data_IF_188960643767
#
_entry.id   IF_188960643767
#
_cell.length_a   1.000
_cell.length_b   1.000
_cell.length_c   1.000
_cell.angle_alpha   90.00
_cell.angle_beta   90.00
_cell.angle_gamma   90.00
#
_symmetry.space_group_name_H-M   'P 1'
#
loop_
_entity.id
_entity.type
_entity.pdbx_description
1 polymer ?
#
# COMPACT_ATOMS: atom_id res chain seq x y z
N UNK A 1 -41.56 -42.78 130.28
CA UNK A 1 -39.95 -43.22 130.41
C UNK A 1 -39.71 -43.38 128.93
N UNK A 2 -41.01 -43.96 127.60
CA UNK A 2 -40.84 -44.65 126.69
C UNK A 2 -40.45 -43.17 125.39
N UNK A 3 -41.37 -42.09 125.82
CA UNK A 3 -41.22 -40.59 125.00
C UNK A 3 -39.96 -39.97 125.20
N UNK A 4 -39.00 -40.35 126.28
CA UNK A 4 -37.51 -39.96 126.27
C UNK A 4 -36.36 -40.98 125.47
N UNK A 5 -37.05 -42.20 125.43
CA UNK A 5 -36.43 -43.13 124.55
C UNK A 5 -36.58 -43.15 122.83
N UNK A 6 -37.72 -42.30 122.56
CA UNK A 6 -38.06 -41.80 121.13
C UNK A 6 -37.36 -40.79 120.96
N UNK A 7 -37.41 -40.11 121.62
CA UNK A 7 -36.40 -38.17 121.30
C UNK A 7 -35.30 -38.51 121.01
N UNK A 8 -34.61 -39.80 121.98
CA UNK A 8 -32.66 -39.75 122.02
C UNK A 8 -32.56 -40.62 120.44
N UNK A 9 -33.15 -41.30 120.46
CA UNK A 9 -33.18 -41.79 118.73
C UNK A 9 -33.44 -41.08 117.88
N UNK A 10 -34.32 -40.10 117.60
CA UNK A 10 -35.35 -39.72 116.85
C UNK A 10 -34.36 -38.36 116.30
N UNK A 11 -33.51 -37.67 117.10
CA UNK A 11 -32.35 -36.56 117.03
C UNK A 11 -31.15 -36.81 116.33
N UNK A 12 -30.31 -37.80 116.62
CA UNK A 12 -29.37 -38.47 116.13
C UNK A 12 -30.03 -38.71 114.44
N UNK A 13 -30.47 -39.52 114.12
CA UNK A 13 -31.34 -39.82 113.18
C UNK A 13 -31.90 -38.97 111.85
N UNK A 14 -32.68 -37.60 112.32
CA UNK A 14 -32.68 -36.59 111.73
C UNK A 14 -31.59 -35.62 111.22
N UNK A 15 -30.45 -36.04 112.30
CA UNK A 15 -29.11 -35.08 112.10
C UNK A 15 -28.45 -35.99 111.31
N UNK A 16 -28.09 -37.00 110.77
CA UNK A 16 -27.71 -38.14 110.10
C UNK A 16 -28.14 -37.85 108.43
N UNK A 17 -30.06 -37.44 108.59
CA UNK A 17 -30.41 -37.36 107.42
C UNK A 17 -29.91 -36.48 106.88
N UNK A 18 -30.39 -35.10 107.73
CA UNK A 18 -29.89 -33.47 107.01
C UNK A 18 -28.39 -33.76 106.56
N UNK A 19 -27.37 -34.05 107.33
CA UNK A 19 -25.98 -34.27 107.08
C UNK A 19 -25.79 -34.66 105.71
N UNK A 20 -26.25 -36.39 105.19
CA UNK A 20 -26.43 -37.10 104.09
C UNK A 20 -26.90 -35.89 103.19
N UNK A 21 -28.16 -35.27 103.45
CA UNK A 21 -28.52 -34.68 102.51
C UNK A 21 -27.41 -32.95 102.15
N UNK A 22 -26.90 -32.45 102.97
CA UNK A 22 -26.19 -31.20 103.10
C UNK A 22 -24.85 -31.42 102.15
N UNK A 23 -24.06 -33.03 102.59
CA UNK A 23 -23.33 -33.24 101.52
C UNK A 23 -23.58 -34.00 100.00
N UNK A 24 -25.12 -34.19 99.86
CA UNK A 24 -25.65 -34.01 98.68
C UNK A 24 -25.77 -32.89 97.82
N UNK A 25 -26.27 -32.05 98.41
CA UNK A 25 -26.28 -31.03 97.99
C UNK A 25 -24.78 -30.12 97.95
N UNK A 26 -24.43 -30.66 98.90
CA UNK A 26 -22.49 -29.74 98.37
C UNK A 26 -22.03 -30.48 96.95
N UNK A 27 -21.88 -31.75 96.98
CA UNK A 27 -21.46 -32.22 95.55
C UNK A 27 -22.29 -32.00 94.87
N UNK A 28 -22.82 -31.81 94.47
CA UNK A 28 -24.29 -31.44 93.64
C UNK A 28 -23.92 -29.76 93.08
N UNK A 29 -23.65 -28.89 93.75
CA UNK A 29 -23.00 -27.54 93.86
C UNK A 29 -21.73 -27.59 93.12
N UNK A 30 -20.80 -28.54 93.71
CA UNK A 30 -19.81 -28.59 93.41
C UNK A 30 -19.65 -29.34 91.78
N UNK A 31 -20.40 -30.21 91.45
CA UNK A 31 -20.42 -30.69 90.07
C UNK A 31 -21.29 -29.90 88.92
N UNK A 32 -22.36 -28.81 89.50
CA UNK A 32 -23.18 -27.41 88.83
C UNK A 32 -21.52 -27.05 88.40
N UNK A 33 -21.21 -26.32 89.58
CA UNK A 33 -20.11 -25.43 89.44
C UNK A 33 -18.80 -25.53 88.18
N UNK A 34 -18.53 -27.06 88.48
CA UNK A 34 -17.63 -27.71 87.28
C UNK A 34 -17.81 -27.67 86.36
N UNK A 35 -19.05 -28.37 86.03
CA UNK A 35 -19.84 -28.23 84.56
C UNK A 35 -20.00 -26.92 83.93
N UNK A 36 -20.65 -25.58 84.10
CA UNK A 36 -20.23 -24.40 84.48
C UNK A 36 -18.93 -23.56 84.08
N UNK A 37 -17.95 -23.71 84.68
CA UNK A 37 -16.64 -23.96 84.29
C UNK A 37 -16.35 -24.16 82.69
N UNK A 38 -16.35 -25.44 83.06
CA UNK A 38 -16.42 -26.16 81.66
C UNK A 38 -16.89 -25.50 80.54
N UNK A 39 -18.19 -25.36 80.70
CA UNK A 39 -19.19 -24.57 79.78
C UNK A 39 -18.70 -23.68 79.23
N UNK A 40 -17.77 -22.21 80.33
CA UNK A 40 -17.78 -21.17 79.95
C UNK A 40 -16.34 -21.54 79.12
N UNK A 41 -15.26 -21.97 79.43
CA UNK A 41 -14.07 -22.29 78.56
C UNK A 41 -14.26 -22.84 77.78
N UNK A 42 -15.27 -23.81 77.63
CA UNK A 42 -15.73 -24.61 75.95
C UNK A 42 -16.31 -22.86 74.99
N UNK A 43 -17.10 -22.38 75.83
CA UNK A 43 -17.78 -21.21 74.99
C UNK A 43 -16.78 -20.10 74.22
N UNK A 44 -15.52 -19.48 75.15
CA UNK A 44 -14.57 -18.65 75.02
C UNK A 44 -13.97 -19.43 73.59
N UNK A 45 -13.15 -20.99 73.82
CA UNK A 45 -12.41 -21.58 73.20
C UNK A 45 -13.33 -21.48 71.35
N UNK A 46 -14.34 -21.75 71.78
CA UNK A 46 -15.42 -21.88 70.05
C UNK A 46 -15.20 -19.88 69.48
N UNK A 47 -15.75 -19.35 70.76
CA UNK A 47 -15.76 -17.91 70.05
C UNK A 47 -14.72 -17.56 69.57
N UNK A 48 -13.38 -17.49 70.21
CA UNK A 48 -12.10 -17.59 69.57
C UNK A 48 -11.50 -17.83 68.09
N UNK A 49 -12.08 -19.63 68.28
CA UNK A 49 -12.00 -20.12 66.54
C UNK A 49 -13.16 -19.44 65.65
N UNK A 50 -14.24 -19.24 65.87
CA UNK A 50 -15.23 -18.35 65.15
C UNK A 50 -14.15 -17.22 64.55
N UNK A 51 -14.37 -16.63 65.26
CA UNK A 51 -13.29 -15.06 65.16
C UNK A 51 -12.00 -15.21 64.48
N UNK A 52 -11.32 -16.13 64.33
CA UNK A 52 -10.19 -16.66 63.90
C UNK A 52 -10.27 -17.04 62.17
N UNK A 53 -11.59 -18.14 62.11
CA UNK A 53 -12.19 -18.21 61.16
C UNK A 53 -12.56 -17.07 60.16
N UNK A 54 -13.22 -16.23 60.65
CA UNK A 54 -13.68 -15.35 60.39
C UNK A 54 -13.13 -13.71 59.37
N UNK A 55 -12.52 -14.17 60.57
CA UNK A 55 -10.99 -13.10 60.22
C UNK A 55 -10.03 -13.54 59.14
N UNK A 56 -9.83 -14.74 58.56
CA UNK A 56 -8.96 -15.35 57.78
C UNK A 56 -9.88 -15.26 56.30
N UNK A 57 -11.14 -15.92 56.40
CA UNK A 57 -12.36 -15.91 55.31
C UNK A 57 -12.45 -14.43 55.03
N UNK A 58 -12.62 -12.94 55.72
CA UNK A 58 -12.31 -11.96 55.30
C UNK A 58 -11.03 -11.37 54.63
N UNK A 59 -9.56 -12.05 54.77
CA UNK A 59 -8.54 -11.59 54.38
C UNK A 59 -8.72 -11.88 53.01
N UNK A 60 -9.14 -13.37 52.64
CA UNK A 60 -8.87 -14.00 51.21
C UNK A 60 -10.30 -13.24 50.57
N UNK A 61 -11.38 -12.57 50.99
CA UNK A 61 -12.26 -11.83 49.94
C UNK A 61 -11.83 -10.68 49.75
N UNK A 62 -10.65 -10.07 50.54
CA UNK A 62 -10.72 -8.48 50.32
C UNK A 62 -8.96 -8.58 49.55
N UNK A 63 -8.45 -9.94 49.11
CA UNK A 63 -7.48 -9.88 47.90
C UNK A 63 -7.54 -9.49 46.49
N UNK A 64 -7.05 -8.72 46.40
CA UNK A 64 -7.34 -8.52 44.60
C UNK A 64 -6.97 -8.96 43.79
N UNK A 65 -7.35 -9.25 42.80
CA UNK A 65 -6.92 -10.07 41.35
C UNK A 65 -5.56 -9.32 40.74
N UNK A 66 -4.15 -10.57 41.20
CA UNK A 66 -2.83 -9.81 40.75
C UNK A 66 -2.80 -9.89 39.66
N UNK A 67 -2.07 -8.70 39.11
CA UNK A 67 -1.58 -8.35 37.58
C UNK A 67 -0.04 -8.93 37.44
N UNK A 68 0.53 -9.57 38.37
CA UNK A 68 1.97 -9.71 37.92
C UNK A 68 2.29 -10.82 38.67
N UNK A 69 3.13 -12.04 38.41
CA UNK A 69 4.13 -12.77 38.47
C UNK A 69 4.48 -12.68 39.87
N UNK A 70 5.14 -11.63 40.75
CA UNK A 70 5.17 -11.13 42.15
C UNK A 70 3.78 -11.41 42.87
N UNK A 71 2.86 -10.64 42.47
CA UNK A 71 1.14 -10.36 43.19
C UNK A 71 0.96 -11.83 42.76
N UNK A 72 0.96 -13.04 42.25
CA UNK A 72 0.66 -14.37 42.74
C UNK A 72 1.57 -14.59 43.50
N UNK A 73 2.92 -14.73 43.29
CA UNK A 73 3.89 -15.44 44.41
C UNK A 73 3.64 -15.02 45.67
N UNK A 74 3.65 -13.57 46.19
CA UNK A 74 2.81 -13.10 47.13
C UNK A 74 1.73 -13.72 47.83
N UNK A 75 0.54 -13.97 46.60
CA UNK A 75 -0.96 -14.42 47.01
C UNK A 75 -0.29 -16.00 47.88
N UNK A 76 0.10 -16.77 47.11
CA UNK A 76 0.47 -18.03 47.17
C UNK A 76 1.33 -18.50 48.68
N UNK A 77 2.02 -17.49 48.73
CA UNK A 77 3.12 -17.45 50.21
C UNK A 77 1.75 -17.26 50.81
N UNK A 78 1.08 -16.25 51.13
CA UNK A 78 0.10 -15.96 51.90
C UNK A 78 -0.68 -17.49 52.33
N UNK A 79 -1.23 -17.80 51.21
CA UNK A 79 -1.59 -18.91 51.38
C UNK A 79 -0.80 -20.19 52.11
N UNK A 80 0.21 -20.41 51.67
CA UNK A 80 1.03 -21.01 52.35
C UNK A 80 1.03 -21.14 54.06
N UNK A 81 1.37 -19.55 54.31
CA UNK A 81 1.30 -19.42 55.80
C UNK A 81 -0.15 -19.45 56.25
N UNK A 82 -1.16 -19.27 55.78
CA UNK A 82 -2.05 -19.80 56.42
C UNK A 82 -2.82 -21.13 56.53
N UNK A 83 -2.32 -21.75 55.78
CA UNK A 83 -2.22 -23.36 55.51
C UNK A 83 -1.84 -24.12 56.66
N UNK A 84 -0.23 -23.39 56.92
CA UNK A 84 0.21 -23.83 58.11
C UNK A 84 -0.40 -23.20 59.45
N UNK A 85 -0.69 -22.21 59.73
CA UNK A 85 -1.79 -21.80 60.14
C UNK A 85 -3.11 -22.46 61.07
N UNK A 86 -3.76 -22.77 60.13
CA UNK A 86 -4.74 -23.93 60.03
C UNK A 86 -4.83 -25.46 60.47
N UNK A 87 -3.36 -25.72 60.01
CA UNK A 87 -3.17 -27.02 61.21
C UNK A 87 -2.77 -26.92 61.98
N UNK A 88 -2.06 -25.67 63.03
CA UNK A 88 -2.36 -25.24 64.33
C UNK A 88 -3.44 -25.30 64.84
N UNK A 89 -4.53 -24.38 64.17
CA UNK A 89 -5.76 -24.43 64.81
C UNK A 89 -6.55 -26.07 64.58
N UNK A 90 -6.35 -26.56 64.07
CA UNK A 90 -7.15 -28.03 63.89
C UNK A 90 -7.23 -28.70 65.21
N UNK A 91 -5.69 -28.72 65.85
CA UNK A 91 -5.73 -29.84 66.99
C UNK A 91 -6.66 -28.68 68.22
N UNK A 92 -6.77 -27.13 68.22
CA UNK A 92 -7.96 -26.64 68.78
C UNK A 92 -9.36 -26.96 68.83
N UNK A 93 -10.02 -27.25 67.19
CA UNK A 93 -10.55 -27.84 66.85
C UNK A 93 -11.02 -29.36 67.56
N UNK A 94 -10.21 -30.34 67.50
CA UNK A 94 -10.32 -31.10 67.78
C UNK A 94 -10.66 -31.27 69.07
N UNK A 95 -10.22 -30.66 69.93
CA UNK A 95 -9.94 -30.22 71.84
C UNK A 95 -11.52 -29.76 71.71
N UNK A 96 -11.80 -28.99 70.99
CA UNK A 96 -13.27 -28.09 71.28
C UNK A 96 -14.44 -29.54 70.97
N UNK A 97 -14.06 -29.92 69.78
CA UNK A 97 -15.17 -31.24 69.27
C UNK A 97 -15.09 -32.02 70.45
N UNK A 98 -13.82 -32.19 71.09
CA UNK A 98 -14.32 -33.74 72.21
C UNK A 98 -14.46 -33.48 73.68
N UNK A 99 -14.34 -31.96 74.42
CA UNK A 99 -14.77 -31.10 75.00
C UNK A 99 -16.23 -31.19 74.60
N UNK A 100 -16.38 -30.37 74.32
CA UNK A 100 -17.97 -30.40 74.13
C UNK A 100 -19.24 -32.00 73.99
N UNK A 101 -18.25 -32.77 73.31
CA UNK A 101 -18.92 -34.69 73.44
C UNK A 101 -19.45 -34.32 74.75
N UNK A 102 -18.24 -34.88 75.82
CA UNK A 102 -18.01 -34.98 77.11
C UNK A 102 -19.18 -33.67 77.96
N UNK A 103 -19.34 -32.65 77.81
CA UNK A 103 -19.64 -31.60 77.92
C UNK A 103 -21.56 -32.19 77.58
N UNK A 104 -21.34 -32.27 76.50
CA UNK A 104 -23.00 -32.86 75.98
C UNK A 104 -23.94 -34.16 76.48
N UNK A 105 -22.44 -35.15 76.96
CA UNK A 105 -22.94 -36.47 77.40
C UNK A 105 -23.36 -36.36 79.24
N UNK A 106 -22.57 -35.05 79.46
CA UNK A 106 -23.04 -35.11 80.86
C UNK A 106 -24.51 -33.76 81.41
N UNK A 107 -24.66 -33.54 80.41
CA UNK A 107 -26.00 -32.51 79.52
C UNK A 107 -26.93 -33.57 80.88
N UNK A 108 -28.01 -32.35 81.73
CA UNK A 108 -28.78 -33.22 82.26
C UNK A 108 -30.25 -32.66 82.39
N UNK A 109 -30.78 -31.53 81.45
CA UNK A 109 -31.70 -30.61 80.50
C UNK A 109 -31.83 -31.37 79.39
N UNK A 110 -33.42 -31.55 78.81
CA UNK A 110 -33.78 -32.57 77.55
C UNK A 110 -32.89 -31.21 76.56
N UNK A 111 -32.67 -31.78 75.74
CA UNK A 111 -32.02 -30.51 74.60
C UNK A 111 -30.51 -29.58 74.58
N UNK A 112 -30.26 -29.24 75.80
CA UNK A 112 -28.82 -29.45 76.04
C UNK A 112 -27.68 -29.61 75.07
N UNK A 113 -27.41 -31.00 75.26
CA UNK A 113 -26.56 -31.68 74.50
C UNK A 113 -26.69 -31.43 73.11
N UNK A 114 -27.71 -31.58 72.63
CA UNK A 114 -28.04 -31.20 71.34
C UNK A 114 -27.78 -29.91 70.71
N UNK A 115 -28.37 -28.84 71.53
CA UNK A 115 -27.96 -27.70 71.09
C UNK A 115 -26.17 -27.99 71.14
N UNK A 116 -25.39 -27.92 72.00
CA UNK A 116 -24.23 -27.95 71.75
C UNK A 116 -23.52 -28.63 70.76
N UNK A 117 -24.05 -29.68 70.16
CA UNK A 117 -23.83 -30.64 69.22
C UNK A 117 -24.23 -30.18 68.19
N UNK A 118 -25.05 -29.48 67.91
CA UNK A 118 -25.17 -27.69 66.40
C UNK A 118 -24.24 -27.02 66.43
N UNK A 119 -23.69 -26.52 67.74
CA UNK A 119 -22.83 -25.59 67.61
C UNK A 119 -21.69 -25.87 67.46
N UNK A 120 -21.25 -27.30 67.27
CA UNK A 120 -20.14 -27.87 67.44
C UNK A 120 -20.11 -28.04 65.65
N UNK A 121 -21.01 -28.59 64.59
CA UNK A 121 -21.47 -28.69 63.38
C UNK A 121 -21.52 -27.09 62.74
N UNK A 122 -22.10 -26.62 63.05
CA UNK A 122 -21.74 -24.82 62.54
C UNK A 122 -20.23 -25.01 62.55
N UNK A 123 -19.91 -25.15 63.54
CA UNK A 123 -18.20 -24.49 63.64
C UNK A 123 -17.39 -25.21 62.80
N UNK A 124 -17.83 -26.42 62.80
CA UNK A 124 -16.96 -27.55 61.44
C UNK A 124 -17.32 -26.82 59.93
N UNK A 125 -18.78 -26.43 59.99
CA UNK A 125 -19.26 -26.03 58.44
C UNK A 125 -18.39 -24.84 58.13
N UNK A 126 -18.34 -23.93 59.13
CA UNK A 126 -17.52 -22.88 59.03
C UNK A 126 -15.73 -23.13 58.58
N UNK A 127 -15.36 -24.25 59.27
CA UNK A 127 -13.72 -24.53 59.07
C UNK A 127 -13.84 -25.16 57.90
N UNK A 128 -14.78 -26.42 57.38
CA UNK A 128 -15.02 -26.66 55.79
C UNK A 128 -15.09 -25.48 54.90
N UNK A 129 -16.19 -24.20 55.20
CA UNK A 129 -15.79 -23.09 53.97
C UNK A 129 -14.68 -22.52 54.04
N UNK A 130 -13.89 -22.44 55.31
CA UNK A 130 -12.51 -22.11 54.93
C UNK A 130 -11.80 -22.69 54.32
N UNK A 131 -11.64 -23.91 54.21
CA UNK A 131 -10.50 -25.22 53.50
C UNK A 131 -11.10 -24.64 52.08
N UNK A 132 -11.95 -24.46 51.50
CA UNK A 132 -13.04 -24.43 50.06
C UNK A 132 -12.45 -23.41 50.22
N UNK A 133 -12.51 -22.36 50.96
CA UNK A 133 -12.50 -21.17 50.11
C UNK A 133 -10.80 -20.54 49.77
N UNK A 134 -9.89 -21.32 50.51
CA UNK A 134 -8.37 -21.25 50.80
C UNK A 134 -8.47 -21.95 48.89
N UNK A 135 -8.67 -23.36 48.70
CA UNK A 135 -8.59 -24.11 47.62
C UNK A 135 -8.92 -23.60 46.66
N UNK A 136 -10.04 -22.78 46.31
CA UNK A 136 -10.47 -22.16 45.41
C UNK A 136 -9.46 -20.94 45.25
N UNK A 137 -9.36 -19.95 46.34
CA UNK A 137 -8.09 -18.81 46.05
C UNK A 137 -7.12 -19.64 45.09
N UNK A 138 -6.47 -20.71 45.90
CA UNK A 138 -4.87 -21.38 44.94
C UNK A 138 -5.47 -21.79 43.60
N UNK A 139 -6.66 -22.05 43.31
CA UNK A 139 -6.62 -22.72 42.12
C UNK A 139 -6.71 -21.35 41.12
N UNK A 140 -7.42 -20.13 41.85
CA UNK A 140 -7.81 -18.86 41.01
C UNK A 140 -5.83 -18.38 40.55
N UNK A 141 -5.36 -18.34 41.89
CA UNK A 141 -4.27 -17.75 41.36
C UNK A 141 -2.99 -18.33 40.69
N UNK A 142 -3.28 -20.22 40.82
CA UNK A 142 -2.76 -21.17 39.38
C UNK A 142 -3.56 -20.65 37.95
N UNK A 143 -4.22 -20.58 38.03
CA UNK A 143 -5.21 -20.00 36.68
C UNK A 143 -4.71 -17.95 36.25
N UNK A 144 -4.60 -17.76 37.38
CA UNK A 144 -3.91 -16.04 36.64
C UNK A 144 -2.32 -16.49 36.20
N UNK A 145 -1.40 -16.86 37.11
CA UNK A 145 -0.50 -17.41 36.93
C UNK A 145 -0.35 -17.75 35.33
N UNK A 146 -0.76 -18.91 35.38
CA UNK A 146 -0.38 -19.14 33.47
C UNK A 146 -1.28 -18.08 32.48
N UNK A 147 -1.93 -17.46 32.88
CA UNK A 147 -2.91 -16.03 32.00
C UNK A 147 -1.67 -14.98 32.23
N UNK A 148 -0.86 -14.63 33.12
CA UNK A 148 0.06 -13.65 32.97
C UNK A 148 1.03 -14.01 32.12
N UNK A 149 1.72 -15.50 32.45
CA UNK A 149 2.61 -15.70 31.80
C UNK A 149 2.74 -16.12 30.26
N UNK A 150 1.43 -16.93 30.03
CA UNK A 150 1.49 -16.77 28.53
C UNK A 150 0.87 -15.51 27.92
N UNK A 151 0.45 -14.27 28.68
CA UNK A 151 -0.04 -12.65 28.39
C UNK A 151 1.53 -12.59 27.87
N UNK A 152 2.58 -12.40 28.62
CA UNK A 152 3.97 -11.82 28.46
C UNK A 152 4.41 -12.34 27.85
N UNK A 153 4.36 -14.02 27.18
CA UNK A 153 5.04 -14.48 26.06
C UNK A 153 4.47 -14.06 24.67
N UNK A 154 2.61 -14.45 24.41
CA UNK A 154 2.55 -13.85 23.48
C UNK A 154 2.43 -12.29 22.96
N UNK A 155 2.86 -11.34 24.13
CA UNK A 155 3.27 -9.68 23.84
C UNK A 155 4.62 -9.86 23.31
N UNK A 156 5.38 -10.53 23.86
CA UNK A 156 6.91 -10.45 23.24
C UNK A 156 6.99 -11.30 22.24
N UNK A 157 6.18 -12.64 21.59
CA UNK A 157 6.31 -12.48 20.93
C UNK A 157 5.36 -12.03 19.28
N UNK A 158 4.44 -10.87 19.96
CA UNK A 158 3.78 -9.84 18.95
C UNK A 158 4.92 -8.69 18.42
N UNK A 159 6.07 -8.27 19.58
CA UNK A 159 6.81 -7.39 19.11
C UNK A 159 8.14 -7.97 18.51
N UNK A 160 8.23 -9.11 18.83
CA UNK A 160 8.80 -10.21 17.89
C UNK A 160 8.57 -10.14 16.28
N UNK A 161 7.08 -10.32 16.06
CA UNK A 161 6.65 -10.33 14.75
C UNK A 161 6.41 -8.82 14.02
N UNK A 162 6.34 -7.64 15.27
CA UNK A 162 6.64 -6.26 14.43
C UNK A 162 7.81 -6.28 14.20
N UNK A 163 8.55 -6.30 14.95
CA UNK A 163 10.42 -5.65 14.13
C UNK A 163 10.30 -6.78 12.84
N UNK A 164 10.21 -8.33 13.14
CA UNK A 164 10.35 -8.86 11.37
C UNK A 164 9.53 -8.45 10.76
N UNK A 165 8.14 -7.35 10.54
CA UNK A 165 7.43 -6.67 9.65
C UNK A 165 8.18 -5.81 9.46
N UNK A 166 8.72 -4.77 10.31
CA UNK A 166 9.67 -4.01 9.87
C UNK A 166 10.77 -4.34 9.19
N UNK A 167 11.47 -5.27 9.69
CA UNK A 167 12.65 -5.65 8.78
C UNK A 167 12.40 -6.06 7.27
N UNK A 168 11.24 -6.54 6.85
CA UNK A 168 10.97 -6.30 5.70
C UNK A 168 11.52 -5.76 4.71
N UNK A 169 11.26 -4.22 5.43
CA UNK A 169 11.63 -2.92 4.56
C UNK A 169 10.74 -2.40 3.39
N UNK A 170 10.72 -1.33 2.98
CA UNK A 170 9.38 -0.57 2.21
C UNK A 170 9.21 -1.63 1.06
N UNK A 171 8.01 -1.73 0.54
CA UNK A 171 7.50 -2.16 -0.76
C UNK A 171 8.86 -1.63 -1.46
N UNK A 172 8.58 -2.44 -2.91
CA UNK A 172 10.03 -2.40 -4.68
C UNK A 172 8.92 -3.11 -5.32
N UNK A 173 9.27 -2.36 -6.06
CA UNK A 173 9.48 -2.29 -7.44
C UNK A 173 9.72 -3.68 -8.06
N UNK A 174 10.96 -4.27 -7.74
CA UNK A 174 11.68 -5.49 -8.01
C UNK A 174 11.27 -6.37 -7.79
N UNK A 175 10.28 -7.37 -9.01
CA UNK A 175 10.15 -8.24 -8.65
C UNK A 175 10.61 -9.36 -7.65
N UNK A 176 11.98 -9.79 -7.81
CA UNK A 176 12.34 -11.02 -7.21
C UNK A 176 12.42 -10.06 -5.46
N UNK A 177 12.77 -9.00 -5.38
CA UNK A 177 12.78 -8.83 -3.96
C UNK A 177 11.26 -8.67 -3.84
N UNK A 178 10.61 -8.10 -4.37
CA UNK A 178 9.46 -8.41 -4.15
C UNK A 178 8.87 -9.59 -4.06
N UNK A 179 8.93 -10.53 -4.51
CA UNK A 179 8.54 -12.19 -4.27
C UNK A 179 9.39 -12.51 -2.76
N UNK A 180 10.79 -11.92 -2.44
CA UNK A 180 11.09 -12.58 -1.44
C UNK A 180 10.42 -11.90 -0.07
N UNK A 181 9.86 -10.70 -0.24
CA UNK A 181 9.12 -9.82 0.93
C UNK A 181 7.69 -10.57 0.91
N UNK A 182 7.05 -10.54 -0.02
CA UNK A 182 5.98 -11.70 -0.16
C UNK A 182 5.63 -13.03 1.03
N UNK A 183 6.89 -13.83 0.28
CA UNK A 183 7.06 -14.98 1.05
C UNK A 183 7.37 -15.04 2.37
N UNK A 184 8.04 -13.90 2.86
CA UNK A 184 8.09 -13.04 4.30
C UNK A 184 6.81 -12.95 5.03
N UNK A 185 6.24 -12.02 4.55
CA UNK A 185 4.78 -11.72 4.68
C UNK A 185 3.74 -13.02 5.11
N UNK A 186 3.73 -14.19 3.81
CA UNK A 186 3.54 -15.21 3.92
C UNK A 186 3.54 -16.12 5.42
N UNK A 187 4.78 -16.50 5.46
CA UNK A 187 5.38 -16.77 6.74
C UNK A 187 4.70 -16.25 7.85
N UNK A 188 4.99 -14.96 7.96
CA UNK A 188 4.47 -14.15 9.31
C UNK A 188 2.99 -14.41 9.71
N UNK A 189 2.27 -14.71 8.19
CA UNK A 189 0.73 -14.88 8.08
C UNK A 189 0.41 -16.16 8.92
N UNK A 190 0.97 -17.78 8.50
CA UNK A 190 1.13 -18.33 8.63
C UNK A 190 1.33 -18.70 10.07
N UNK A 191 2.16 -18.31 10.77
CA UNK A 191 2.60 -17.96 11.98
C UNK A 191 1.16 -17.03 13.01
N UNK A 192 0.95 -16.51 12.71
CA UNK A 192 -0.57 -15.38 13.22
C UNK A 192 -1.58 -16.93 13.07
N UNK A 193 -1.50 -17.32 12.22
CA UNK A 193 -2.73 -18.55 12.55
C UNK A 193 -2.31 -19.50 13.12
N UNK A 194 -1.15 -20.26 12.92
CA UNK A 194 -0.66 -21.31 13.76
C UNK A 194 -0.82 -20.29 16.01
N UNK A 195 -0.54 -19.39 16.47
CA UNK A 195 -0.01 -18.43 17.36
C UNK A 195 -1.46 -18.21 17.33
N UNK A 196 -3.06 -17.98 16.94
CA UNK A 196 -4.02 -17.56 17.18
C UNK A 196 -5.21 -18.72 18.18
N UNK A 197 -4.17 -19.56 18.06
CA UNK A 197 -4.87 -20.75 19.58
C UNK A 197 -4.54 -20.63 20.77
N UNK A 198 -3.57 -20.07 20.98
CA UNK A 198 -3.13 -19.86 22.22
C UNK A 198 -3.22 -18.61 22.32
N UNK A 199 -4.13 -17.21 21.66
CA UNK A 199 -4.54 -16.38 21.84
C UNK A 199 -5.77 -16.76 22.28
N UNK A 200 -6.87 -17.44 21.73
CA UNK A 200 -8.27 -17.73 21.93
C UNK A 200 -8.02 -18.85 23.38
N UNK A 201 -7.17 -19.63 23.61
CA UNK A 201 -7.01 -20.36 24.92
C UNK A 201 -6.66 -19.18 26.37
N UNK A 202 -5.97 -18.15 25.81
CA UNK A 202 -5.46 -17.09 26.82
C UNK A 202 -7.22 -16.30 26.85
N UNK A 203 -7.86 -15.84 26.35
CA UNK A 203 -9.12 -15.50 26.49
C UNK A 203 -9.67 -15.94 27.02
N UNK A 204 -10.31 -17.19 26.90
CA UNK A 204 -10.82 -17.96 27.41
C UNK A 204 -10.60 -18.47 28.64
N UNK A 205 -9.59 -18.42 29.45
CA UNK A 205 -8.81 -18.47 31.00
C UNK A 205 -9.22 -16.82 31.72
N UNK A 206 -9.51 -15.88 30.89
CA UNK A 206 -9.91 -14.60 31.36
C UNK A 206 -11.13 -14.70 31.85
N UNK A 207 -12.18 -15.50 30.74
CA UNK A 207 -13.68 -15.40 30.98
C UNK A 207 -13.73 -16.65 31.64
N UNK A 208 -13.26 -17.74 32.02
CA UNK A 208 -13.50 -18.73 32.84
C UNK A 208 -12.95 -18.20 34.47
N UNK A 209 -12.09 -16.95 34.51
CA UNK A 209 -12.11 -16.49 36.11
C UNK A 209 -13.31 -15.22 36.48
N UNK A 210 -13.46 -16.11 37.75
CA UNK A 210 -14.56 -14.98 38.94
C UNK A 210 -13.82 -13.74 38.94
N UNK A 211 -15.07 -13.07 38.77
CA UNK A 211 -14.42 -11.39 38.88
C UNK A 211 -13.69 -10.57 37.27
N UNK A 212 -14.06 -11.56 35.96
CA UNK A 212 -13.74 -10.77 35.30
C UNK A 212 -14.14 -10.38 34.52
N UNK A 213 -15.14 -9.11 35.41
CA UNK A 213 -15.75 -7.59 34.96
C UNK A 213 -14.95 -6.86 34.22
N UNK A 214 -15.59 -6.31 33.37
CA UNK A 214 -14.69 -5.07 32.46
C UNK A 214 -13.57 -4.26 32.83
N UNK A 215 -13.79 -3.94 34.74
CA UNK A 215 -13.14 -3.07 35.66
C UNK A 215 -12.26 -4.05 36.34
N UNK A 216 -11.65 -5.31 35.80
CA UNK A 216 -10.53 -6.03 36.76
C UNK A 216 -9.13 -6.09 36.47
N UNK A 217 -8.27 -5.75 36.97
CA UNK A 217 -7.07 -5.37 36.96
C UNK A 217 -6.46 -6.41 35.83
N UNK A 218 -7.25 -7.55 35.07
CA UNK A 218 -6.71 -8.49 34.28
C UNK A 218 -6.82 -7.69 33.27
N UNK A 219 -8.34 -7.05 32.83
CA UNK A 219 -8.88 -6.84 31.44
C UNK A 219 -8.14 -5.88 30.64
N UNK A 220 -7.40 -4.62 31.48
CA UNK A 220 -6.75 -3.62 30.43
C UNK A 220 -5.60 -4.57 29.78
N UNK A 221 -4.74 -5.04 30.20
CA UNK A 221 -4.04 -6.44 29.91
C UNK A 221 -4.43 -6.63 28.54
N UNK A 222 -5.71 -7.64 28.88
CA UNK A 222 -6.39 -8.67 27.59
C UNK A 222 -6.57 -7.44 26.76
N UNK A 223 -7.35 -6.25 26.96
CA UNK A 223 -7.56 -4.93 25.61
C UNK A 223 -6.32 -4.68 25.00
N UNK A 224 -5.17 -4.62 25.91
CA UNK A 224 -4.15 -4.08 25.15
C UNK A 224 -3.46 -5.30 24.23
N UNK A 225 -3.15 -6.18 24.96
CA UNK A 225 -3.13 -7.37 23.57
C UNK A 225 -3.83 -7.77 22.60
N UNK A 226 -4.74 -7.19 22.53
CA UNK A 226 -6.45 -7.71 21.20
C UNK A 226 -6.01 -6.39 20.47
N UNK A 227 -6.00 -4.79 21.19
CA UNK A 227 -5.50 -4.20 20.14
C UNK A 227 -4.08 -5.13 19.49
N UNK A 228 -3.25 -4.93 20.37
CA UNK A 228 -2.13 -5.76 19.44
C UNK A 228 -1.80 -6.40 18.56
N UNK A 229 -2.96 -7.39 18.69
CA UNK A 229 -3.13 -8.44 17.71
C UNK A 229 -3.84 -7.84 16.43
N UNK A 230 -4.91 -7.23 16.66
CA UNK A 230 -5.42 -6.25 15.60
C UNK A 230 -4.78 -5.38 15.21
N UNK A 231 -3.48 -4.73 15.46
CA UNK A 231 -2.87 -3.78 15.02
C UNK A 231 -2.18 -4.68 13.84
N UNK A 232 -1.38 -5.89 14.33
CA UNK A 232 -0.46 -6.45 13.67
C UNK A 232 -1.20 -7.01 11.75
N UNK A 233 -1.89 -8.01 12.38
CA UNK A 233 -2.98 -8.02 11.20
C UNK A 233 -3.06 -7.20 10.39
N UNK A 234 -3.85 -5.89 11.17
CA UNK A 234 -4.06 -4.59 10.06
C UNK A 234 -2.97 -4.56 8.91
N UNK A 235 -1.32 -4.18 9.82
CA UNK A 235 -0.47 -3.86 9.24
C UNK A 235 0.10 -5.13 8.39
N UNK A 236 0.25 -6.13 8.73
CA UNK A 236 0.44 -7.10 7.90
C UNK A 236 -0.28 -6.99 6.56
N UNK A 237 -1.60 -7.19 6.20
CA UNK A 237 -2.61 -7.26 5.50
C UNK A 237 -2.10 -6.25 4.33
N UNK A 238 -1.82 -4.80 5.20
CA UNK A 238 -1.58 -3.30 4.44
C UNK A 238 -0.46 -3.17 3.96
N UNK A 239 0.73 -3.79 4.39
CA UNK A 239 2.29 -4.54 3.79
C UNK A 239 1.97 -5.32 2.69
N UNK A 240 1.22 -6.27 2.90
CA UNK A 240 1.37 -7.37 1.85
C UNK A 240 0.29 -6.91 0.30
N UNK A 241 -0.41 -6.02 0.73
CA UNK A 241 -1.15 -4.92 -0.18
C UNK A 241 -0.51 -4.31 -0.86
N UNK A 242 0.19 -3.36 -0.17
CA UNK A 242 1.38 -2.65 -0.77
C UNK A 242 2.91 -3.58 -1.32
N UNK A 243 3.23 -4.57 -0.80
CA UNK A 243 4.27 -4.87 -1.60
C UNK A 243 3.95 -5.89 -3.05
N UNK A 244 2.56 -5.99 -3.09
CA UNK A 244 1.82 -6.75 -3.87
C UNK A 244 1.44 -5.61 -5.18
N UNK A 245 1.29 -4.35 -4.85
CA UNK A 245 0.44 -3.41 -5.96
C UNK A 245 2.07 -2.72 -6.10
N UNK A 246 2.74 -2.69 -5.38
CA UNK A 246 4.66 -1.81 -5.83
C UNK A 246 5.02 -2.81 -6.76
N UNK A 247 5.07 -4.42 -6.51
CA UNK A 247 4.90 -5.79 -7.39
C UNK A 247 4.57 -5.10 -8.90
N UNK A 248 3.09 -5.10 -9.03
CA UNK A 248 2.10 -4.94 -10.01
C UNK A 248 2.77 -3.75 -10.96
N UNK A 249 3.07 -2.65 -9.99
CA UNK A 249 3.74 -1.49 -10.73
C UNK A 249 4.59 -1.62 -11.75
N UNK A 250 5.75 -2.48 -10.76
CA UNK A 250 7.01 -2.92 -11.38
C UNK A 250 6.84 -3.56 -12.76
N UNK A 251 6.28 -4.55 -12.69
CA UNK A 251 6.09 -4.91 -14.29
C UNK A 251 5.31 -4.77 -15.00
N UNK A 252 4.29 -2.95 -14.83
CA UNK A 252 3.83 -2.60 -15.74
C UNK A 252 4.77 -1.49 -16.51
N UNK A 253 5.71 -1.22 -15.68
CA UNK A 253 6.79 -0.36 -15.98
C UNK A 253 7.52 -1.09 -16.81
N UNK A 254 8.07 -1.84 -16.13
CA UNK A 254 9.02 -2.68 -17.29
C UNK A 254 8.42 -3.49 -18.39
N UNK A 255 7.29 -3.61 -18.78
CA UNK A 255 6.64 -3.78 -20.14
C UNK A 255 6.46 -2.71 -21.00
N UNK A 256 6.27 -1.85 -20.53
CA UNK A 256 6.15 -0.31 -21.02
C UNK A 256 7.28 0.22 -21.49
N UNK A 257 8.81 0.25 -20.57
CA UNK A 257 9.71 0.01 -20.85
C UNK A 257 10.70 -0.40 -21.92
N UNK A 258 9.86 -2.43 -21.94
CA UNK A 258 10.76 -2.40 -22.91
C UNK A 258 9.81 -2.38 -24.81
N UNK A 259 8.26 -1.96 -24.14
CA UNK A 259 7.62 -1.20 -25.55
C UNK A 259 8.58 -0.12 -26.30
N UNK A 260 8.72 1.37 -25.31
CA UNK A 260 9.69 2.15 -25.66
C UNK A 260 10.81 2.02 -26.37
N UNK A 261 11.63 0.63 -25.50
CA UNK A 261 13.02 0.74 -25.89
C UNK A 261 12.68 0.39 -27.28
N UNK A 262 12.14 -0.82 -27.47
CA UNK A 262 11.92 -1.10 -29.03
C UNK A 262 11.50 -0.10 -30.04
N UNK A 263 10.27 0.42 -29.68
CA UNK A 263 9.85 1.51 -30.58
C UNK A 263 10.86 2.71 -30.75
N UNK A 264 11.70 3.37 -29.82
CA UNK A 264 13.09 4.22 -30.29
C UNK A 264 14.41 3.56 -30.73
N UNK A 265 14.12 1.80 -30.31
CA UNK A 265 15.33 1.24 -31.80
C UNK A 265 14.95 1.24 -33.18
N UNK A 266 13.57 1.21 -33.53
CA UNK A 266 12.79 1.23 -34.57
C UNK A 266 12.84 2.30 -35.21
N UNK A 267 13.08 3.76 -34.39
CA UNK A 267 12.78 5.56 -34.88
C UNK A 267 14.45 5.10 -34.72
N UNK A 268 15.20 4.98 -34.24
CA UNK A 268 16.58 5.20 -34.97
C UNK A 268 17.39 5.07 -36.24
N UNK A 269 16.73 3.42 -36.43
CA UNK A 269 16.72 3.00 -37.28
C UNK A 269 16.46 3.31 -38.81
N UNK A 270 14.76 3.93 -38.60
CA UNK A 270 14.51 4.24 -39.74
C UNK A 270 14.80 6.77 -39.94
N UNK A 271 15.25 6.97 -38.65
CA UNK A 271 15.90 8.38 -39.01
C UNK A 271 17.25 8.00 -39.52
N UNK A 272 18.57 6.95 -39.60
CA UNK A 272 19.51 6.73 -40.41
C UNK A 272 18.97 6.14 -41.74
N UNK A 273 18.00 5.36 -41.83
CA UNK A 273 17.21 5.28 -43.28
C UNK A 273 16.93 6.38 -44.25
N UNK A 274 16.12 7.39 -43.37
CA UNK A 274 16.07 8.58 -43.95
C UNK A 274 17.21 9.63 -44.42
N UNK A 275 18.18 9.67 -43.58
CA UNK A 275 19.37 9.99 -43.94
C UNK A 275 20.08 9.51 -45.05
N UNK A 276 19.62 8.35 -45.92
CA UNK A 276 20.33 7.99 -46.71
C UNK A 276 19.32 7.98 -47.94
N UNK A 277 18.12 8.89 -48.02
CA UNK A 277 17.22 9.32 -49.54
C UNK A 277 17.74 10.44 -50.01
N UNK A 278 17.67 10.29 -51.32
CA UNK A 278 18.53 11.29 -51.96
C UNK A 278 17.32 12.33 -52.21
N UNK A 279 18.48 13.57 -52.72
CA UNK A 279 17.65 14.94 -52.80
C UNK A 279 16.77 15.43 -53.53
N UNK A 280 16.10 14.29 -54.55
CA UNK A 280 15.04 14.67 -55.84
C UNK A 280 13.74 13.92 -54.95
N UNK A 281 13.80 13.47 -53.50
CA UNK A 281 12.78 13.01 -53.46
C UNK A 281 12.08 13.69 -51.91
N UNK A 282 12.15 14.43 -52.19
CA UNK A 282 11.92 16.37 -50.68
C UNK A 282 10.93 15.83 -50.40
N UNK A 283 9.29 15.93 -51.00
CA UNK A 283 7.93 15.64 -50.80
C UNK A 283 7.91 14.30 -50.16
N UNK A 284 8.70 13.11 -50.57
CA UNK A 284 8.59 11.78 -50.04
C UNK A 284 9.10 12.01 -48.46
N UNK A 285 10.73 13.06 -48.20
CA UNK A 285 11.18 12.72 -47.34
C UNK A 285 10.54 13.93 -46.35
N UNK A 286 9.38 15.01 -46.85
CA UNK A 286 8.19 15.38 -46.01
C UNK A 286 7.48 14.70 -44.89
N UNK A 287 7.04 14.16 -45.56
CA UNK A 287 6.20 13.09 -45.06
C UNK A 287 6.81 12.60 -44.13
N UNK A 288 7.73 11.36 -44.62
CA UNK A 288 8.15 10.92 -43.95
C UNK A 288 8.62 11.16 -42.22
N UNK A 289 9.45 12.70 -42.68
CA UNK A 289 9.84 13.40 -41.43
C UNK A 289 8.82 13.57 -40.44
N UNK A 290 7.43 13.72 -41.17
CA UNK A 290 6.33 14.26 -40.60
C UNK A 290 5.49 12.91 -39.79
N UNK A 291 5.45 11.80 -40.24
CA UNK A 291 5.44 10.39 -40.00
C UNK A 291 5.95 10.08 -38.28
N UNK A 292 7.70 10.30 -38.74
CA UNK A 292 8.80 10.11 -37.34
C UNK A 292 8.32 10.74 -36.54
N UNK A 293 7.79 12.11 -36.77
CA UNK A 293 7.49 12.91 -35.85
C UNK A 293 6.77 12.49 -34.20
N UNK A 294 5.35 12.40 -35.33
CA UNK A 294 4.25 11.47 -34.80
C UNK A 294 4.58 10.51 -34.01
N UNK A 295 5.09 9.33 -34.01
CA UNK A 295 6.06 7.93 -33.74
C UNK A 295 6.61 9.08 -32.26
N UNK A 296 7.07 10.24 -32.34
CA UNK A 296 7.91 10.77 -31.49
C UNK A 296 7.09 11.43 -30.42
N UNK A 297 6.30 11.83 -30.87
CA UNK A 297 4.89 11.93 -29.55
C UNK A 297 4.75 11.25 -28.90
N UNK A 298 4.03 10.45 -29.49
CA UNK A 298 3.32 9.22 -28.74
C UNK A 298 4.06 8.70 -28.08
N UNK A 299 6.27 8.22 -28.31
CA UNK A 299 6.81 7.78 -27.81
C UNK A 299 6.99 8.55 -26.38
N UNK A 300 7.29 10.00 -26.40
CA UNK A 300 7.31 11.36 -25.55
C UNK A 300 6.21 11.03 -24.49
N UNK A 301 4.41 10.76 -24.62
CA UNK A 301 3.18 10.28 -23.99
C UNK A 301 3.79 9.54 -23.50
N UNK A 302 4.23 8.35 -23.68
CA UNK A 302 4.36 7.03 -22.87
C UNK A 302 5.21 7.14 -21.79
N UNK A 303 7.23 7.77 -22.09
CA UNK A 303 7.47 7.91 -21.38
C UNK A 303 7.05 9.11 -20.61
N UNK A 304 5.80 9.88 -20.88
CA UNK A 304 4.98 10.89 -19.28
C UNK A 304 4.55 9.98 -18.71
N UNK A 305 3.47 9.12 -19.43
CA UNK A 305 2.55 8.20 -18.87
C UNK A 305 3.39 7.44 -17.95
N UNK A 306 4.63 6.83 -18.02
CA UNK A 306 5.55 5.86 -17.14
C UNK A 306 5.86 6.74 -15.68
N UNK A 307 6.37 7.79 -16.10
CA UNK A 307 6.86 8.74 -14.82
C UNK A 307 6.31 9.13 -14.18
N UNK A 308 4.45 9.71 -14.22
CA UNK A 308 3.67 9.51 -13.74
C UNK A 308 3.01 8.26 -12.85
N UNK A 309 3.13 7.16 -13.18
CA UNK A 309 3.25 5.94 -13.03
C UNK A 309 4.48 5.83 -11.40
N UNK A 310 5.29 6.63 -12.00
CA UNK A 310 6.69 6.13 -10.71
C UNK A 310 6.43 7.61 -9.41
N UNK A 311 5.56 8.54 -9.95
CA UNK A 311 5.31 9.57 -8.95
C UNK A 311 4.22 8.98 -7.87
N UNK A 312 4.71 9.81 -6.72
CA UNK A 312 4.28 9.25 -5.58
C UNK A 312 2.57 9.10 -5.71
N UNK A 313 1.91 7.96 -5.84
CA UNK A 313 0.40 7.74 -6.04
C UNK A 313 0.66 8.18 -3.97
N UNK A 314 0.31 8.90 -3.57
CA UNK A 314 -0.31 9.45 -1.90
C UNK A 314 -0.75 8.27 -1.45
N UNK A 315 -0.84 7.07 -1.63
CA UNK A 315 -1.28 5.61 -0.83
C UNK A 315 -0.17 4.74 -1.05
N UNK A 316 0.99 4.75 -1.54
CA UNK A 316 2.31 3.85 -1.99
C UNK A 316 3.41 4.12 -1.78
N UNK A 317 4.15 4.05 -0.52
CA UNK A 317 5.39 4.38 -0.05
C UNK A 317 6.47 3.13 -0.85
N UNK A 318 6.94 3.56 -1.91
CA UNK A 318 7.89 2.65 -2.64
C UNK A 318 9.31 2.64 -2.07
N UNK A 319 10.29 1.89 -2.03
CA UNK A 319 11.12 2.46 -1.32
C UNK A 319 12.12 3.20 -2.25
N UNK A 320 12.88 4.24 -1.59
CA UNK A 320 13.38 5.26 -2.59
C UNK A 320 14.65 4.30 -3.29
N UNK A 321 15.40 3.87 -3.70
CA UNK A 321 16.16 3.66 -4.28
C UNK A 321 15.79 2.94 -5.43
N UNK A 322 14.85 2.13 -5.48
CA UNK A 322 14.29 1.90 -6.46
C UNK A 322 13.23 2.70 -7.13
N UNK A 323 12.92 3.79 -6.34
CA UNK A 323 12.04 5.01 -6.96
C UNK A 323 13.21 5.35 -7.93
N UNK A 324 14.64 5.98 -7.19
CA UNK A 324 15.08 6.54 -8.11
C UNK A 324 16.21 5.99 -9.23
N UNK A 325 16.00 4.70 -9.30
CA UNK A 325 16.48 4.16 -10.38
C UNK A 325 15.93 3.85 -11.42
N UNK A 326 14.82 3.69 -11.20
CA UNK A 326 13.11 4.38 -12.43
C UNK A 326 13.35 5.71 -12.97
N UNK A 327 13.10 6.64 -12.16
CA UNK A 327 13.30 8.10 -12.19
C UNK A 327 14.24 8.43 -13.04
N UNK A 328 15.85 8.21 -12.84
CA UNK A 328 17.38 8.21 -13.55
C UNK A 328 16.66 7.03 -15.19
N UNK A 329 15.96 6.13 -14.86
CA UNK A 329 15.73 5.65 -16.82
C UNK A 329 14.81 6.25 -17.07
N UNK A 330 13.92 6.78 -16.65
CA UNK A 330 12.66 7.60 -17.41
C UNK A 330 13.66 9.03 -18.31
N UNK A 331 14.35 9.63 -17.18
CA UNK A 331 15.24 10.99 -17.70
C UNK A 331 15.98 10.26 -18.72
N UNK A 332 16.79 9.12 -18.55
CA UNK A 332 17.64 8.63 -19.56
C UNK A 332 16.71 8.47 -21.01
N UNK A 333 15.78 8.16 -20.86
CA UNK A 333 14.92 7.95 -22.04
C UNK A 333 13.98 9.38 -22.63
N UNK A 334 13.92 10.46 -21.91
CA UNK A 334 13.86 11.04 -22.52
C UNK A 334 14.27 12.27 -23.22
N UNK A 335 15.43 12.13 -22.64
CA UNK A 335 17.17 12.87 -23.29
C UNK A 335 17.24 11.92 -24.77
N UNK A 336 17.02 10.74 -24.50
CA UNK A 336 17.04 10.32 -26.40
C UNK A 336 16.03 10.57 -26.96
N UNK A 337 14.71 10.70 -26.57
CA UNK A 337 13.72 11.13 -27.21
C UNK A 337 14.10 12.47 -28.16
N UNK A 338 14.30 13.45 -26.60
CA UNK A 338 15.00 14.90 -27.68
C UNK A 338 16.34 14.71 -28.19
N UNK A 339 16.59 14.09 -27.93
CA UNK A 339 17.85 13.70 -29.23
C UNK A 339 17.66 13.25 -30.85
N UNK A 340 16.41 12.55 -30.56
CA UNK A 340 16.16 11.87 -31.90
C UNK A 340 15.25 13.39 -32.91
N UNK A 341 14.15 13.87 -31.98
CA UNK A 341 13.70 15.17 -32.35
C UNK A 341 14.55 16.34 -32.59
N UNK A 342 15.66 16.50 -31.74
CA UNK A 342 16.92 17.66 -32.71
C UNK A 342 17.21 16.98 -34.18
N UNK A 343 17.51 15.40 -33.89
CA UNK A 343 18.16 14.99 -35.44
C UNK A 343 16.87 15.18 -36.74
N UNK A 344 15.84 14.73 -36.44
CA UNK A 344 14.40 15.18 -36.99
C UNK A 344 14.21 16.38 -37.73
N UNK A 345 14.52 17.45 -36.54
CA UNK A 345 14.25 18.81 -36.94
C UNK A 345 15.52 19.08 -38.06
N UNK A 346 16.98 19.14 -37.72
CA UNK A 346 17.74 18.88 -38.96
C UNK A 346 17.90 18.35 -40.11
N UNK A 347 17.03 17.18 -39.96
CA UNK A 347 16.93 16.71 -41.08
C UNK A 347 15.68 17.44 -42.11
N UNK A 348 14.41 17.62 -41.57
CA UNK A 348 13.85 18.59 -41.72
C UNK A 348 13.94 19.69 -42.18
N UNK A 349 14.91 20.48 -41.27
CA UNK A 349 15.58 21.63 -42.37
C UNK A 349 16.12 21.50 -44.14
N UNK A 350 16.85 20.52 -43.64
CA UNK A 350 17.95 20.36 -44.69
C UNK A 350 16.96 19.90 -46.10
N UNK A 351 15.51 19.30 -45.49
CA UNK A 351 15.24 18.85 -46.88
C UNK A 351 14.39 19.75 -47.31
N UNK A 352 13.71 20.89 -46.18
CA UNK A 352 13.29 22.15 -46.29
C UNK A 352 13.97 22.85 -47.50
N UNK A 353 15.32 22.97 -47.05
CA UNK A 353 16.64 23.89 -47.81
C UNK A 353 16.45 23.19 -49.10
N UNK A 354 16.38 21.97 -49.41
CA UNK A 354 16.70 21.23 -50.43
C UNK A 354 15.55 21.68 -51.20
N UNK A 355 14.15 21.71 -51.38
CA UNK A 355 12.87 22.24 -51.60
C UNK A 355 13.02 23.56 -52.42
N UNK A 356 13.45 24.44 -51.76
CA UNK A 356 13.37 25.73 -51.88
C UNK A 356 14.75 26.22 -52.43
N UNK A 357 15.73 25.77 -52.92
CA UNK A 357 16.68 25.48 -53.92
C UNK A 357 16.46 24.82 -54.93
N UNK A 358 15.64 24.08 -54.62
CA UNK A 358 14.76 22.71 -56.25
C UNK A 358 13.68 23.88 -56.80
N UNK A 359 13.17 24.79 -56.30
CA UNK A 359 11.94 25.65 -56.52
C UNK A 359 12.52 27.02 -57.00
N UNK A 360 13.91 27.34 -56.94
CA UNK A 360 14.43 28.21 -57.69
C UNK A 360 15.10 28.33 -58.66
N UNK A 361 15.81 26.67 -58.85
CA UNK A 361 15.77 26.50 -59.93
C UNK A 361 15.13 26.46 -60.75
N UNK A 362 14.21 25.65 -61.14
CA UNK A 362 12.70 25.19 -61.91
C UNK A 362 12.32 27.05 -62.02
N UNK A 363 12.42 27.67 -61.24
CA UNK A 363 11.91 29.26 -61.54
C UNK A 363 12.76 30.06 -62.11
N UNK A 364 14.92 29.84 -62.56
CA UNK A 364 15.72 30.28 -63.49
C UNK A 364 15.38 28.97 -64.43
N UNK A 365 14.90 28.10 -64.83
CA UNK A 365 15.26 27.30 -66.11
C UNK A 365 13.59 27.53 -66.86
N UNK A 366 12.36 28.62 -65.65
CA UNK A 366 11.27 28.60 -66.78
C UNK A 366 11.69 30.17 -67.40
N UNK A 367 12.61 30.97 -66.18
CA UNK A 367 13.14 32.32 -67.10
C UNK A 367 14.09 31.86 -68.54
N UNK A 368 14.74 30.84 -68.38
CA UNK A 368 15.71 30.74 -69.11
C UNK A 368 14.66 29.70 -70.63
N UNK A 369 13.92 29.36 -70.01
CA UNK A 369 12.72 29.04 -71.32
C UNK A 369 12.17 30.06 -71.82
N UNK A 370 11.61 30.90 -71.31
CA UNK A 370 11.18 32.48 -71.72
C UNK A 370 12.10 32.90 -72.69
N UNK A 371 13.15 33.67 -72.15
CA UNK A 371 14.12 33.79 -73.03
C UNK A 371 14.61 32.71 -74.35
N UNK A 372 14.60 31.61 -74.41
CA UNK A 372 14.81 30.29 -75.28
C UNK A 372 13.67 30.85 -76.42
N UNK A 373 12.22 30.68 -75.43
CA UNK A 373 10.91 31.08 -76.77
C UNK A 373 10.81 32.58 -77.69
N UNK A 374 11.47 33.41 -76.38
CA UNK A 374 11.34 35.12 -77.45
C UNK A 374 12.61 35.16 -78.67
N UNK A 375 13.96 34.59 -78.49
CA UNK A 375 14.92 34.22 -78.89
C UNK A 375 14.36 33.39 -80.43
N UNK A 376 13.64 32.38 -80.03
CA UNK A 376 13.46 31.54 -81.25
C UNK A 376 11.61 32.47 -81.89
N UNK A 377 11.30 32.67 -81.61
CA UNK A 377 10.37 33.96 -81.86
C UNK A 377 10.86 35.07 -82.78
N UNK A 378 12.13 35.58 -82.32
CA UNK A 378 12.75 36.64 -83.07
C UNK A 378 13.56 35.92 -84.27
N UNK A 379 14.28 34.50 -84.17
CA UNK A 379 14.85 34.30 -85.41
C UNK A 379 13.56 33.52 -86.34
N UNK A 380 11.98 33.54 -86.19
CA UNK A 380 11.29 32.91 -87.08
C UNK A 380 10.89 34.48 -87.56
N UNK A 381 10.85 35.51 -87.19
CA UNK A 381 10.77 36.96 -87.62
C UNK A 381 11.51 37.40 -88.34
N UNK A 382 13.05 36.75 -88.11
CA UNK A 382 14.26 37.02 -89.34
C UNK A 382 14.15 36.17 -90.30
N UNK A 383 13.58 34.85 -90.23
CA UNK A 383 13.06 33.83 -91.54
C UNK A 383 12.26 34.53 -92.13
N UNK A 384 11.33 35.39 -91.45
CA UNK A 384 9.93 35.68 -92.73
C UNK A 384 10.72 36.97 -93.10
N UNK A 385 11.44 37.87 -92.82
CA UNK A 385 12.17 39.09 -93.15
C UNK A 385 13.44 37.99 -94.68
N UNK A 386 13.85 37.44 -94.31
CA UNK A 386 14.99 36.66 -95.08
C UNK A 386 13.86 35.46 -96.16
N UNK A 387 12.68 35.44 -96.31
CA UNK A 387 11.57 35.38 -97.40
C UNK A 387 11.04 36.52 -98.45
N UNK A 388 10.69 37.03 -97.34
CA UNK A 388 10.43 38.73 -98.08
C UNK A 388 11.83 39.29 -99.10
N UNK A 389 12.65 39.45 -98.34
CA UNK A 389 13.95 40.22 -99.32
C UNK A 389 13.94 38.92 -100.61
N UNK A 390 13.90 37.49 -100.41
CA UNK A 390 14.27 36.97 -101.64
C UNK A 390 13.15 36.87 -102.78
N UNK A 391 11.66 36.72 -102.14
CA UNK A 391 10.72 37.25 -102.99
C UNK A 391 10.78 38.77 -103.95
N UNK A 392 11.55 39.55 -103.38
CA UNK A 392 11.91 41.07 -103.52
C UNK A 392 13.07 40.57 -104.53
N UNK A 393 13.85 40.31 -104.42
CA UNK A 393 15.20 39.71 -104.98
C UNK A 393 14.92 39.30 -106.43
N UNK A 394 13.91 38.21 -106.59
CA UNK A 394 13.21 37.71 -107.13
C UNK A 394 12.53 38.16 -108.56
N UNK A 395 11.67 39.37 -107.87
CA UNK A 395 10.73 40.32 -108.45
C UNK A 395 11.92 41.27 -109.12
N UNK A 396 12.96 41.70 -108.29
CA UNK A 396 14.09 43.04 -108.96
C UNK A 396 14.31 42.31 -110.29
N UNK A 397 15.22 40.77 -110.07
CA UNK A 397 15.67 39.90 -110.99
C UNK A 397 14.84 40.14 -111.81
N UNK A 398 13.52 39.45 -112.00
CA UNK A 398 12.40 39.35 -113.07
C UNK A 398 12.28 40.77 -113.97
N UNK A 399 12.06 41.64 -112.84
CA UNK A 399 11.89 43.18 -113.93
C UNK A 399 13.10 43.63 -114.88
N UNK A 400 14.26 43.49 -114.51
CA UNK A 400 15.60 43.72 -114.78
C UNK A 400 15.53 43.07 -116.30
N UNK A 401 15.58 41.70 -116.54
CA UNK A 401 15.44 40.99 -117.66
C UNK A 401 13.55 41.19 -118.76
N UNK A 402 13.14 41.89 -118.13
CA UNK A 402 11.61 42.21 -118.83
C UNK A 402 12.33 43.65 -118.93
N UNK A 403 13.13 44.33 -118.66
CA UNK A 403 13.43 45.65 -119.07
C UNK A 403 14.70 45.54 -119.84
N UNK A 404 15.26 44.80 -120.36
CA UNK A 404 16.61 43.93 -121.42
C UNK A 404 16.04 44.06 -122.32
N UNK A 405 14.85 42.65 -121.96
CA UNK A 405 14.27 42.61 -123.45
C UNK A 405 13.18 43.41 -124.22
N UNK A 406 12.95 44.73 -123.23
CA UNK A 406 12.21 45.94 -124.24
C UNK A 406 13.23 46.42 -124.32
N UNK A 407 14.09 46.79 -123.73
CA UNK A 407 15.28 47.57 -124.71
C UNK A 407 16.09 46.82 -125.99
N UNK A 408 15.75 45.48 -126.19
CA UNK A 408 16.09 44.45 -127.09
C UNK A 408 15.44 45.13 -128.22
N UNK A 409 14.05 45.08 -128.08
CA UNK A 409 12.89 45.17 -128.77
C UNK A 409 12.77 46.69 -129.36
N UNK A 410 13.32 47.28 -128.60
CA UNK A 410 13.35 49.40 -128.96
C UNK A 410 14.71 49.48 -129.93
N UNK A 411 16.12 48.69 -129.74
CA UNK A 411 16.87 49.24 -130.61
C UNK A 411 16.58 48.42 -131.96
N UNK A 412 15.85 46.74 -131.91
CA UNK A 412 15.34 47.07 -133.05
C UNK A 412 14.65 47.53 -134.08
N UNK A 413 13.68 48.78 -133.61
CA UNK A 413 12.70 49.33 -134.41
C UNK A 413 13.48 50.64 -134.60
N UNK A 414 13.28 50.99 -135.85
CA UNK A 414 13.64 52.39 -136.64
C UNK A 414 12.96 53.10 -136.49
N UNK A 415 11.58 52.77 -135.57
CA UNK A 415 9.81 54.41 -135.34
C UNK A 415 10.75 54.56 -133.87
N UNK A 416 11.56 56.26 -134.17
CA UNK A 416 11.61 56.64 -133.18
C UNK A 416 10.56 57.30 -132.49
N UNK A 417 9.39 56.80 -132.47
CA UNK A 417 8.14 57.60 -132.07
C UNK A 417 8.07 56.31 -130.89
N UNK A 418 7.89 55.80 -131.26
CA UNK A 418 7.42 54.04 -130.82
C UNK A 418 8.52 53.95 -129.47
N UNK A 419 9.99 53.93 -129.66
CA UNK A 419 11.18 54.24 -128.85
C UNK A 419 10.69 54.89 -127.29
N UNK A 420 10.06 56.52 -128.10
CA UNK A 420 10.24 57.28 -126.89
C UNK A 420 9.37 56.80 -126.03
N UNK A 421 8.60 56.48 -126.12
CA UNK A 421 7.37 56.19 -125.39
C UNK A 421 7.67 54.73 -124.70
N UNK A 422 8.10 53.92 -125.29
CA UNK A 422 8.51 52.83 -124.49
C UNK A 422 9.29 52.97 -123.30
N UNK A 423 10.50 54.27 -123.76
CA UNK A 423 11.93 54.44 -122.57
C UNK A 423 10.97 54.85 -121.87
N UNK A 424 9.88 55.93 -121.84
CA UNK A 424 9.30 56.41 -120.96
C UNK A 424 8.43 55.59 -119.78
N UNK A 425 7.76 54.44 -120.13
CA UNK A 425 7.27 53.76 -119.75
C UNK A 425 8.42 52.81 -118.86
N UNK A 426 9.41 52.56 -119.38
CA UNK A 426 10.60 52.14 -118.70
C UNK A 426 10.81 52.91 -117.50
N UNK A 427 11.00 54.00 -117.41
CA UNK A 427 11.33 54.91 -116.34
C UNK A 427 10.32 55.07 -115.42
N UNK A 428 8.85 54.94 -115.72
CA UNK A 428 7.94 54.64 -114.55
C UNK A 428 7.88 53.93 -113.60
N UNK A 429 8.64 52.71 -114.76
CA UNK A 429 8.56 51.27 -113.90
C UNK A 429 9.38 50.87 -113.45
N UNK A 430 10.49 51.48 -113.29
CA UNK A 430 11.67 51.76 -112.82
C UNK A 430 11.96 52.84 -111.65
N UNK A 431 11.19 53.69 -111.56
CA UNK A 431 10.26 54.41 -110.45
C UNK A 431 9.88 53.68 -109.62
N UNK A 432 8.46 52.92 -109.88
CA UNK A 432 7.89 52.39 -108.85
C UNK A 432 8.58 51.11 -108.24
N UNK A 433 9.49 50.10 -109.08
CA UNK A 433 10.70 49.26 -108.91
C UNK A 433 11.11 50.23 -107.18
N UNK A 434 12.02 51.37 -107.33
CA UNK A 434 12.71 52.05 -106.33
C UNK A 434 11.57 52.43 -105.01
N UNK A 435 10.55 52.65 -105.25
CA UNK A 435 9.69 52.79 -104.42
C UNK A 435 8.97 51.89 -103.42
N UNK A 436 8.86 50.69 -104.25
CA UNK A 436 8.86 49.48 -103.47
C UNK A 436 10.28 48.94 -102.65
N UNK A 437 11.24 49.46 -103.19
CA UNK A 437 12.74 48.83 -102.06
C UNK A 437 12.77 49.89 -101.10
N UNK A 438 12.26 51.13 -100.91
CA UNK A 438 12.14 52.18 -100.11
C UNK A 438 10.98 51.57 -98.85
N UNK A 439 9.83 51.35 -99.37
CA UNK A 439 8.73 50.65 -98.27
C UNK A 439 9.09 49.36 -97.52
N UNK A 440 10.17 48.58 -98.14
CA UNK A 440 11.09 47.37 -97.50
C UNK A 440 12.15 47.82 -95.89
N UNK A 441 12.57 48.96 -96.61
CA UNK A 441 13.45 49.77 -95.73
C UNK A 441 12.94 50.43 -94.48
N UNK A 442 11.81 50.79 -94.11
CA UNK A 442 10.84 51.49 -93.61
C UNK A 442 9.95 50.32 -92.94
N UNK A 443 10.20 49.30 -92.92
CA UNK A 443 9.92 48.51 -91.92
C UNK A 443 10.50 47.31 -91.16
N UNK A 444 12.08 47.87 -91.35
CA UNK A 444 13.31 47.09 -90.31
C UNK A 444 13.11 48.30 -88.77
N UNK A 445 12.90 47.60 -88.03
CA UNK A 445 12.84 48.45 -86.64
C UNK A 445 14.15 49.01 -86.40
#
# INVERSE_FOLDING_TARGET
MEELSAKNITIPVYSSRYNAQAEALRSRAERINAADHKATELQDAENELCGWISSQMKSLSEYDVPTSIDGVNALLATLDRMSKAKRQEQRRLDDIRLRGRELAADARLPGEGEQLLERHRMLSEKWDELADLMEATRERASVIEKWIEGHAALEKWLSAKRRMLLAIGAPTTDAAIARTQMGQLQLINAEMDGERASYKKLMGMLESLPGASSDGGLAPLMSELSTGWVSLEKELSEKERNVQRASDLGAEIKSLQKGVMNDVAVLEADIEKFGRLLPSEVETRLNEVSALKSQLVDLSEQVGYMSQLIEPSGDLEIDAMNRGDLDEQMNGMKKKIDEMSRKLDQLKNVAVSSRSEGDEIEKKLEALLDVAREARSEIEEVLDLVKQFEVLENSLRAGLTQDENELTSILASEDSVAAQSTLKAMENASGRRIADTLNLNGKCP
#
